data_IF_849439745841
#
_entry.id   IF_849439745841
#
_cell.length_a   1.000
_cell.length_b   1.000
_cell.length_c   1.000
_cell.angle_alpha   90.00
_cell.angle_beta   90.00
_cell.angle_gamma   90.00
#
_symmetry.space_group_name_H-M   'P 1'
#
loop_
_entity.id
_entity.type
_entity.pdbx_description
1 polymer ?
#
# COMPACT_ATOMS: atom_id res chain seq x y z
N UNK A 1 0.50 5.96 -42.80
CA UNK A 1 0.15 4.77 -40.96
C UNK A 1 -0.35 5.35 -39.75
N UNK A 2 -0.86 6.80 -39.60
CA UNK A 2 -1.52 7.22 -38.48
C UNK A 2 -2.66 6.27 -38.54
N UNK A 3 -3.37 6.25 -39.34
CA UNK A 3 -5.00 5.83 -39.49
C UNK A 3 -5.09 4.62 -38.96
N UNK A 4 -4.08 3.25 -39.50
CA UNK A 4 -4.20 1.84 -38.61
C UNK A 4 -4.49 2.09 -37.42
N UNK A 5 -3.19 2.48 -36.79
CA UNK A 5 -3.88 2.64 -35.20
C UNK A 5 -4.83 3.52 -34.14
N UNK A 6 -5.36 4.46 -35.14
CA UNK A 6 -6.58 4.78 -34.86
C UNK A 6 -8.15 3.45 -35.32
N UNK A 7 -8.11 2.93 -36.25
CA UNK A 7 -8.63 1.66 -36.02
C UNK A 7 -8.57 0.84 -35.47
N UNK A 8 -7.65 0.57 -34.74
CA UNK A 8 -7.28 -0.46 -33.62
C UNK A 8 -8.01 0.40 -32.65
N UNK A 9 -7.42 1.16 -32.06
CA UNK A 9 -8.21 2.02 -30.99
C UNK A 9 -9.72 1.98 -30.87
N UNK A 10 -10.17 1.85 -32.12
CA UNK A 10 -11.60 2.25 -32.74
C UNK A 10 -12.17 0.67 -32.30
N UNK A 11 -11.49 -0.11 -32.39
CA UNK A 11 -12.55 -1.50 -32.63
C UNK A 11 -11.84 -1.82 -31.48
N UNK A 12 -11.13 -1.80 -30.50
CA UNK A 12 -10.77 -1.51 -28.88
C UNK A 12 -11.40 -1.49 -28.16
N UNK A 13 -12.02 0.23 -28.49
CA UNK A 13 -12.82 1.02 -27.66
C UNK A 13 -14.45 0.76 -28.05
N UNK A 14 -14.72 -0.08 -29.25
CA UNK A 14 -16.03 -0.02 -29.66
C UNK A 14 -16.61 -1.71 -29.04
N UNK A 15 -15.50 -2.32 -29.38
CA UNK A 15 -15.27 -4.21 -28.34
C UNK A 15 -15.38 -3.84 -27.20
N UNK A 16 -14.83 -2.96 -26.33
CA UNK A 16 -14.60 -2.62 -25.18
C UNK A 16 -16.22 -2.15 -24.86
N UNK A 17 -16.53 -1.24 -25.46
CA UNK A 17 -17.55 -0.68 -25.09
C UNK A 17 -18.91 -1.58 -25.18
N UNK A 18 -19.14 -2.00 -26.05
CA UNK A 18 -20.23 -3.05 -26.61
C UNK A 18 -20.84 -4.23 -25.73
N UNK A 19 -19.64 -4.92 -24.88
CA UNK A 19 -19.55 -5.98 -24.24
C UNK A 19 -19.95 -5.30 -22.71
N UNK A 20 -20.73 -5.92 -22.20
CA UNK A 20 -21.44 -5.78 -21.07
C UNK A 20 -20.22 -6.86 -19.65
N UNK A 21 -19.94 -7.52 -20.39
CA UNK A 21 -18.96 -8.43 -19.82
C UNK A 21 -17.56 -7.42 -19.70
N UNK A 22 -17.01 -6.87 -20.34
CA UNK A 22 -15.96 -6.01 -20.63
C UNK A 22 -15.85 -4.91 -19.30
N UNK A 23 -17.18 -4.32 -19.10
CA UNK A 23 -17.37 -3.14 -18.20
C UNK A 23 -17.31 -3.99 -16.85
N UNK A 24 -18.57 -4.90 -16.50
CA UNK A 24 -17.89 -5.64 -15.90
C UNK A 24 -16.61 -6.11 -14.93
N UNK A 25 -16.25 -7.02 -16.02
CA UNK A 25 -14.81 -7.24 -15.44
C UNK A 25 -13.71 -5.67 -15.47
N UNK A 26 -13.64 -4.79 -16.04
CA UNK A 26 -13.14 -3.57 -15.58
C UNK A 26 -13.20 -3.36 -13.93
N UNK A 27 -15.45 -2.79 -14.16
CA UNK A 27 -15.19 -2.66 -12.63
C UNK A 27 -14.64 -3.50 -11.72
N UNK A 28 -14.56 -4.84 -11.94
CA UNK A 28 -14.24 -5.77 -11.05
C UNK A 28 -12.63 -5.51 -10.64
N UNK A 29 -12.03 -5.03 -11.77
CA UNK A 29 -10.67 -5.13 -12.07
C UNK A 29 -10.57 -3.72 -10.88
N UNK A 30 -11.25 -2.67 -11.21
CA UNK A 30 -11.34 -1.28 -10.48
C UNK A 30 -11.55 -1.46 -9.12
N UNK A 31 -12.48 -2.19 -8.72
CA UNK A 31 -13.40 -2.40 -6.83
C UNK A 31 -11.86 -3.50 -6.52
N UNK A 32 -11.37 -4.21 -7.54
CA UNK A 32 -9.92 -5.14 -6.47
C UNK A 32 -8.85 -3.91 -6.06
N UNK A 33 -8.76 -3.32 -7.15
CA UNK A 33 -7.87 -2.71 -7.27
C UNK A 33 -7.99 -1.55 -5.80
N UNK A 34 -9.18 -0.84 -5.95
CA UNK A 34 -9.27 -0.18 -4.32
C UNK A 34 -9.18 -0.81 -3.04
N UNK A 35 -10.30 -2.08 -3.09
CA UNK A 35 -9.69 -2.65 -2.15
C UNK A 35 -8.67 -3.36 -1.70
N UNK A 36 -7.79 -3.81 -2.30
CA UNK A 36 -6.56 -4.05 -2.31
C UNK A 36 -5.76 -2.78 -1.48
N UNK A 37 -5.78 -1.98 -2.20
CA UNK A 37 -5.17 -0.56 -1.86
C UNK A 37 -5.90 0.28 -0.44
N UNK A 38 -7.16 -0.45 0.05
CA UNK A 38 -7.65 -0.04 1.00
C UNK A 38 -7.46 -0.65 1.84
N UNK A 39 -7.15 -2.27 1.82
CA UNK A 39 -6.99 -3.26 3.11
C UNK A 39 -5.35 -3.03 3.58
N UNK A 40 -4.47 -3.09 2.16
CA UNK A 40 -2.93 -3.14 2.44
C UNK A 40 -3.14 -1.27 2.87
N UNK A 41 -3.46 -0.43 2.52
CA UNK A 41 -3.47 0.97 3.77
C UNK A 41 -4.01 0.94 4.93
N UNK A 42 -5.20 -0.10 5.08
CA UNK A 42 -5.78 -0.21 6.33
C UNK A 42 -5.30 -0.99 7.14
N UNK A 43 -4.47 -1.78 6.64
CA UNK A 43 -3.02 -2.61 7.40
C UNK A 43 -2.04 -3.26 8.08
N UNK A 44 -1.54 -2.13 6.00
CA UNK A 44 0.06 -1.51 6.50
C UNK A 44 -0.25 0.22 7.29
N UNK A 45 -1.32 0.32 7.14
CA UNK A 45 -1.44 1.79 8.46
C UNK A 45 -1.65 1.41 9.91
N UNK A 46 -2.47 0.67 10.59
CA UNK A 46 -2.75 0.47 11.89
C UNK A 46 -2.00 -0.88 11.96
N UNK A 47 -1.00 -1.57 11.75
CA UNK A 47 -0.12 -1.80 12.54
C UNK A 47 1.25 -1.14 12.48
N UNK A 48 1.38 -0.22 11.89
CA UNK A 48 2.21 0.80 11.93
C UNK A 48 2.22 2.02 12.51
N UNK A 49 1.43 2.33 13.05
CA UNK A 49 0.59 3.23 13.91
C UNK A 49 0.08 2.96 15.19
N UNK A 50 -0.93 1.83 15.29
CA UNK A 50 -1.44 1.20 16.13
C UNK A 50 -0.31 -0.09 16.80
N UNK A 51 0.81 -0.35 16.42
CA UNK A 51 1.29 -0.52 17.63
C UNK A 51 1.67 0.54 18.56
N UNK A 52 0.70 0.39 20.05
CA UNK A 52 1.12 1.57 20.75
C UNK A 52 2.44 0.91 21.52
N UNK A 53 3.47 1.67 21.24
CA UNK A 53 4.16 1.45 21.94
C UNK A 53 4.82 0.46 22.54
N UNK A 54 4.71 -1.11 22.08
CA UNK A 54 5.28 -2.29 22.76
C UNK A 54 6.52 -2.43 21.88
N UNK A 55 7.29 -1.81 22.66
CA UNK A 55 8.25 -1.09 21.53
C UNK A 55 8.87 0.04 22.37
N UNK A 56 8.23 1.25 22.98
CA UNK A 56 9.28 2.43 23.78
C UNK A 56 9.64 1.87 25.00
N UNK A 57 9.87 0.52 25.61
CA UNK A 57 10.72 -0.30 25.81
C UNK A 57 12.37 -0.36 25.71
N UNK A 58 12.34 -0.89 24.77
CA UNK A 58 13.59 -1.04 24.26
C UNK A 58 14.47 0.35 23.64
N UNK A 59 14.09 0.99 23.46
CA UNK A 59 14.70 1.97 23.05
C UNK A 59 14.68 3.20 24.25
N UNK A 60 14.30 3.63 25.03
CA UNK A 60 14.34 3.76 26.45
C UNK A 60 15.06 3.29 27.69
N UNK A 61 15.26 1.44 27.25
CA UNK A 61 16.21 0.50 28.26
C UNK A 61 17.57 0.73 27.53
N UNK A 62 17.62 0.83 25.96
CA UNK A 62 19.01 0.53 25.81
C UNK A 62 19.82 2.13 26.18
N UNK A 63 18.88 3.20 25.62
CA UNK A 63 18.87 4.92 26.25
C UNK A 63 19.48 4.42 27.73
N UNK A 64 18.52 3.96 28.54
CA UNK A 64 19.10 3.90 29.89
C UNK A 64 20.59 3.28 30.15
N UNK A 65 20.30 2.73 29.28
CA UNK A 65 21.46 1.38 29.67
C UNK A 65 22.94 2.15 29.13
N UNK A 66 23.17 2.62 28.01
CA UNK A 66 24.16 2.92 27.87
C UNK A 66 24.53 4.53 28.74
N UNK A 67 23.74 5.49 28.94
CA UNK A 67 23.87 6.38 29.83
C UNK A 67 24.49 5.53 31.22
N UNK A 68 23.56 4.65 31.94
CA UNK A 68 23.95 3.77 32.79
C UNK A 68 25.73 3.17 32.52
N UNK A 69 26.15 2.67 31.55
CA UNK A 69 27.70 2.19 31.29
C UNK A 69 28.30 3.49 31.19
N UNK A 70 27.96 4.74 30.57
CA UNK A 70 28.98 5.81 29.76
C UNK A 70 29.40 6.41 31.35
N UNK A 71 27.82 6.74 31.87
CA UNK A 71 28.11 7.03 33.70
C UNK A 71 29.45 6.16 34.68
N UNK A 72 29.39 5.20 34.20
CA UNK A 72 30.17 4.32 34.99
C UNK A 72 30.42 4.53 36.01
N UNK A 73 30.23 3.31 36.99
CA UNK A 73 30.22 2.97 38.44
C UNK A 73 31.81 3.95 39.09
N UNK A 74 31.08 5.03 39.74
CA UNK A 74 32.80 5.93 40.60
C UNK A 74 32.82 4.41 41.82
N UNK A 75 34.14 4.30 41.58
CA UNK A 75 35.04 3.31 42.82
C UNK A 75 34.58 3.68 44.25
#
# INVERSE_FOLDING_TARGET
MKNTVLKIWRFYVDGFRGMTLGRTLWFIILVKLFIMFFILRLFFFPNYLNTPAVGGDKEEYVGRELIHRAIGDPP
#
